data_IF_992888324465
#
_entry.id   IF_992888324465
#
_cell.length_a   1.000
_cell.length_b   1.000
_cell.length_c   1.000
_cell.angle_alpha   90.00
_cell.angle_beta   90.00
_cell.angle_gamma   90.00
#
_symmetry.space_group_name_H-M   'P 1'
#
loop_
_entity.id
_entity.type
_entity.pdbx_description
1 polymer ?
#
# COMPACT_ATOMS: atom_id res chain seq x y z
N UNK A 1 11.09 -18.98 -10.66
CA UNK A 1 11.97 -18.14 -10.50
C UNK A 1 12.40 -18.53 -8.67
N UNK A 2 13.70 -18.83 -8.36
CA UNK A 2 14.32 -19.36 -7.02
C UNK A 2 14.39 -18.42 -6.00
N UNK A 3 13.76 -18.22 -5.01
CA UNK A 3 13.66 -17.27 -3.81
C UNK A 3 14.77 -16.28 -3.48
N UNK A 4 16.18 -16.71 -4.15
CA UNK A 4 17.33 -16.10 -3.58
C UNK A 4 17.29 -14.84 -4.70
N UNK A 5 17.00 -15.68 -6.30
CA UNK A 5 17.09 -14.86 -7.55
C UNK A 5 15.76 -13.66 -6.51
N UNK A 6 14.50 -14.32 -6.18
CA UNK A 6 13.36 -12.88 -6.36
C UNK A 6 14.23 -11.79 -5.49
N UNK A 7 14.42 -12.20 -4.00
CA UNK A 7 15.43 -11.19 -2.57
C UNK A 7 16.25 -10.12 -3.89
N UNK A 8 17.15 -11.22 -4.38
CA UNK A 8 17.88 -10.07 -5.30
C UNK A 8 17.69 -9.31 -6.32
N UNK A 9 16.68 -9.74 -7.16
CA UNK A 9 16.50 -8.98 -8.31
C UNK A 9 15.23 -8.15 -7.77
N UNK A 10 14.21 -8.17 -6.59
CA UNK A 10 13.05 -7.62 -6.74
C UNK A 10 13.86 -5.62 -6.70
N UNK A 11 12.78 -5.03 -7.14
CA UNK A 11 13.49 -3.53 -6.81
C UNK A 11 11.84 -2.64 -6.89
N UNK A 12 11.72 -1.72 -6.47
CA UNK A 12 11.04 -0.35 -6.45
C UNK A 12 10.48 -0.16 -7.83
N UNK A 13 9.62 -0.26 -8.46
CA UNK A 13 9.01 -0.11 -10.14
C UNK A 13 8.06 0.91 -9.85
N UNK A 14 8.18 1.75 -10.44
CA UNK A 14 6.97 3.41 -10.08
C UNK A 14 6.61 3.20 -11.36
N UNK A 15 6.31 3.09 -12.35
CA UNK A 15 5.89 3.29 -13.47
C UNK A 15 5.38 1.83 -14.06
N UNK A 16 4.10 1.88 -14.52
CA UNK A 16 3.56 0.50 -14.67
C UNK A 16 2.73 0.61 -16.21
N UNK A 17 2.35 -0.01 -16.89
CA UNK A 17 1.51 -0.17 -18.00
C UNK A 17 0.15 0.23 -17.13
N UNK A 18 -0.73 0.65 -18.45
CA UNK A 18 -2.08 0.57 -17.75
C UNK A 18 -3.24 -0.64 -17.63
N UNK A 19 -2.83 -2.08 -17.62
CA UNK A 19 -3.38 -2.94 -18.02
C UNK A 19 -3.21 -3.54 -16.33
N UNK A 20 -4.59 -3.64 -16.14
CA UNK A 20 -5.37 -3.78 -14.98
C UNK A 20 -4.81 -5.17 -14.40
N UNK A 21 -4.40 -5.70 -13.27
CA UNK A 21 -4.39 -6.55 -12.39
C UNK A 21 -5.28 -7.53 -12.21
N UNK A 22 -5.70 -8.91 -12.53
CA UNK A 22 -6.79 -9.62 -12.41
C UNK A 22 -6.54 -9.74 -11.10
N UNK A 23 -7.95 -10.46 -10.80
CA UNK A 23 -7.99 -10.72 -9.16
C UNK A 23 -7.63 -11.82 -8.81
N UNK A 24 -7.68 -12.82 -9.57
CA UNK A 24 -6.55 -14.17 -9.10
C UNK A 24 -5.53 -14.21 -8.85
N UNK A 25 -4.77 -13.04 -9.64
CA UNK A 25 -3.19 -12.43 -9.16
C UNK A 25 -3.29 -11.91 -7.76
N UNK A 26 -4.16 -11.13 -7.56
CA UNK A 26 -4.12 -10.18 -6.09
C UNK A 26 -4.52 -10.82 -5.12
N UNK A 27 -5.62 -12.02 -5.46
CA UNK A 27 -5.90 -13.32 -4.40
C UNK A 27 -4.34 -14.04 -3.56
N UNK A 28 -3.50 -14.35 -5.16
CA UNK A 28 -2.51 -15.26 -4.83
C UNK A 28 -1.49 -13.91 -3.83
N UNK A 29 -1.54 -12.95 -4.43
CA UNK A 29 0.02 -11.97 -3.73
C UNK A 29 -0.80 -11.74 -2.07
N UNK A 30 -2.10 -11.72 -1.67
CA UNK A 30 -2.89 -11.76 -0.44
C UNK A 30 -2.69 -13.11 0.37
N UNK A 31 -2.77 -14.60 -0.34
CA UNK A 31 -2.29 -15.44 0.63
C UNK A 31 -1.02 -15.35 1.06
N UNK A 32 -0.10 -15.05 -0.22
CA UNK A 32 1.26 -15.00 0.07
C UNK A 32 1.78 -14.43 1.49
N UNK A 33 1.31 -12.60 1.43
CA UNK A 33 1.36 -11.83 2.51
C UNK A 33 0.86 -12.47 4.07
N UNK A 34 -0.31 -13.92 3.77
CA UNK A 34 -0.92 -14.37 4.97
C UNK A 34 -0.14 -15.29 5.57
N UNK A 35 0.74 -15.82 4.98
CA UNK A 35 2.36 -17.12 5.06
C UNK A 35 3.15 -16.20 6.35
N UNK A 36 2.84 -15.17 6.40
CA UNK A 36 4.26 -14.16 7.17
C UNK A 36 3.75 -15.05 9.19
N UNK A 37 4.90 -15.39 9.37
CA UNK A 37 5.08 -15.63 10.78
C UNK A 37 4.36 -14.48 12.18
N UNK A 38 3.23 -15.03 12.78
CA UNK A 38 2.83 -14.38 13.39
C UNK A 38 3.04 -15.13 15.01
N UNK A 39 3.29 -14.08 16.24
CA UNK A 39 3.41 -14.41 17.58
C UNK A 39 1.87 -14.76 17.96
N UNK A 40 1.43 -15.27 18.70
CA UNK A 40 0.42 -15.22 19.31
C UNK A 40 -1.21 -15.50 18.19
N UNK A 41 -0.72 -15.49 16.86
CA UNK A 41 -1.88 -15.95 15.52
C UNK A 41 -2.76 -15.24 15.86
N UNK A 42 -2.17 -13.59 15.87
CA UNK A 42 -3.34 -12.45 16.17
C UNK A 42 -3.56 -12.23 14.35
N UNK A 43 -3.30 -12.46 13.93
CA UNK A 43 -3.25 -12.39 12.35
C UNK A 43 -3.69 -10.66 12.39
N UNK A 44 -3.26 -9.83 12.03
CA UNK A 44 -3.37 -8.82 13.06
C UNK A 44 -3.60 -7.52 11.34
N UNK A 45 -3.07 -8.42 10.48
CA UNK A 45 -3.07 -7.57 8.79
C UNK A 45 -4.61 -7.46 8.48
N UNK A 46 -4.82 -6.44 7.45
CA UNK A 46 -5.76 -6.32 6.55
C UNK A 46 -5.64 -5.67 5.36
N UNK A 47 -6.09 -6.15 3.95
CA UNK A 47 -6.00 -5.38 3.06
C UNK A 47 -7.22 -5.25 2.34
N UNK A 48 -6.82 -3.95 1.86
CA UNK A 48 -7.70 -2.99 1.20
C UNK A 48 -7.60 -2.70 -0.24
N UNK A 49 -8.42 -3.57 -1.21
CA UNK A 49 -7.49 -3.56 -2.23
C UNK A 49 -8.53 -1.79 -3.32
N UNK A 50 -8.04 -1.07 -3.59
CA UNK A 50 -8.62 0.35 -3.64
C UNK A 50 -8.97 0.65 -5.02
N UNK A 51 -10.61 0.33 -5.01
CA UNK A 51 -11.11 0.78 -6.27
C UNK A 51 -10.61 2.23 -6.72
N UNK A 52 -10.64 2.57 -7.95
CA UNK A 52 -10.66 3.98 -8.36
C UNK A 52 -10.47 5.24 -7.92
N UNK A 53 -12.35 5.15 -6.78
CA UNK A 53 -12.49 6.09 -6.30
C UNK A 53 -11.80 6.58 -5.04
N UNK A 54 -11.10 5.54 -4.54
CA UNK A 54 -10.72 5.17 -2.84
C UNK A 54 -9.07 5.74 -3.57
N UNK A 55 -8.61 5.25 -4.33
CA UNK A 55 -7.06 5.76 -4.95
C UNK A 55 -7.07 7.54 -5.61
N UNK A 56 -8.30 7.61 -6.00
CA UNK A 56 -8.26 9.24 -6.11
C UNK A 56 -8.56 9.92 -4.93
N UNK A 57 -9.63 9.58 -4.31
CA UNK A 57 -9.55 9.81 -2.42
C UNK A 57 -8.70 10.22 -1.72
N UNK A 58 -7.74 9.05 -1.81
CA UNK A 58 -6.44 9.34 -1.20
C UNK A 58 -5.53 9.36 -2.04
N UNK A 59 -5.58 10.50 -3.17
CA UNK A 59 -4.52 11.02 -4.21
C UNK A 59 -4.56 12.36 -3.76
N UNK A 60 -6.04 13.01 -3.43
CA UNK A 60 -6.42 14.39 -3.39
C UNK A 60 -5.61 14.48 -1.46
N UNK A 61 -5.90 13.65 -0.71
CA UNK A 61 -5.05 13.72 0.55
C UNK A 61 -3.64 14.06 0.37
N UNK A 62 -2.89 13.07 0.10
CA UNK A 62 -2.09 13.04 -0.49
C UNK A 62 -1.13 14.40 -1.44
N UNK A 63 -1.59 15.02 -2.19
CA UNK A 63 -1.76 15.84 -3.27
C UNK A 63 -1.81 17.37 -2.24
N UNK A 64 -2.49 17.16 -1.28
CA UNK A 64 -2.77 18.46 -0.42
C UNK A 64 -1.83 18.60 0.46
N UNK A 65 -1.11 17.49 0.64
CA UNK A 65 0.15 17.23 1.94
C UNK A 65 0.92 17.58 1.24
N UNK A 66 0.91 17.67 0.06
CA UNK A 66 2.58 17.31 -0.77
C UNK A 66 2.66 19.04 -1.02
N UNK A 67 1.27 19.81 -1.62
CA UNK A 67 1.23 20.86 -1.55
C UNK A 67 1.51 22.36 -0.43
N UNK A 68 0.92 21.75 1.09
CA UNK A 68 1.35 22.84 1.75
C UNK A 68 2.70 23.65 2.01
N UNK A 69 4.24 22.84 0.85
CA UNK A 69 5.08 23.71 0.48
C UNK A 69 5.23 23.89 -0.42
N UNK A 70 4.18 24.87 -0.96
CA UNK A 70 3.78 25.61 -2.57
C UNK A 70 3.50 26.77 -2.26
N UNK A 71 3.89 28.07 -1.94
CA UNK A 71 3.22 29.14 -1.89
C UNK A 71 2.67 29.73 -3.02
N UNK A 72 2.66 28.96 -4.07
CA UNK A 72 1.81 30.11 -5.31
C UNK A 72 0.69 29.31 -5.13
N UNK A 73 -0.28 29.51 -5.08
CA UNK A 73 -2.33 29.18 -4.82
C UNK A 73 -1.96 28.24 -5.98
N UNK A 74 -1.72 28.83 -7.23
CA UNK A 74 -2.19 28.24 -8.50
C UNK A 74 -1.12 27.00 -8.71
N UNK A 75 -0.08 26.96 -8.69
CA UNK A 75 0.55 25.66 -8.45
C UNK A 75 0.85 24.55 -7.42
N UNK A 76 0.03 25.12 -5.64
CA UNK A 76 -0.41 23.92 -5.13
C UNK A 76 -1.61 23.33 -6.06
N UNK A 77 -2.43 24.33 -6.29
CA UNK A 77 -3.41 23.37 -6.90
C UNK A 77 -3.05 22.60 -8.08
N UNK A 78 -2.22 23.15 -9.13
CA UNK A 78 -1.64 21.75 -9.89
C UNK A 78 -0.97 20.69 -9.36
N UNK A 79 -0.65 20.63 -8.31
CA UNK A 79 0.50 19.68 -7.56
C UNK A 79 -0.71 18.75 -7.15
N UNK A 80 -2.11 19.15 -6.75
CA UNK A 80 -3.10 18.53 -5.95
C UNK A 80 -3.50 17.60 -7.13
N UNK A 81 -3.94 18.12 -8.06
CA UNK A 81 -4.44 17.64 -9.67
C UNK A 81 -3.52 16.36 -10.15
N UNK A 82 -2.40 16.93 -10.17
CA UNK A 82 -1.44 16.17 -10.39
C UNK A 82 -1.02 14.64 -9.74
N UNK A 83 -1.26 15.06 -8.66
CA UNK A 83 -0.99 13.45 -7.13
C UNK A 83 -2.16 12.97 -7.66
N UNK A 84 -3.63 13.40 -7.70
CA UNK A 84 -4.95 12.68 -7.56
C UNK A 84 -4.97 11.98 -9.03
N UNK A 85 -4.54 12.86 -9.98
CA UNK A 85 -4.93 11.69 -11.16
C UNK A 85 -3.90 10.79 -11.33
N UNK A 86 -2.41 10.66 -10.93
CA UNK A 86 -1.52 9.65 -10.69
C UNK A 86 -1.91 8.90 -10.06
N UNK A 87 -2.26 9.05 -8.07
CA UNK A 87 -3.00 7.56 -7.87
C UNK A 87 -4.25 7.42 -8.52
N UNK A 88 -5.03 8.17 -9.25
CA UNK A 88 -6.28 7.51 -9.79
C UNK A 88 -6.14 6.34 -10.87
N UNK A 89 -4.96 6.51 -11.55
CA UNK A 89 -4.72 5.67 -12.99
C UNK A 89 -3.69 4.62 -12.57
N UNK A 90 -3.66 4.42 -11.30
CA UNK A 90 -2.49 3.19 -10.73
C UNK A 90 -3.41 1.57 -11.29
N UNK A 91 -2.85 0.83 -11.75
CA UNK A 91 -3.49 0.09 -12.29
C UNK A 91 -4.00 -1.21 -11.17
N UNK A 92 -3.40 -1.21 -10.03
CA UNK A 92 -3.85 -1.42 -8.90
C UNK A 92 -2.98 -1.08 -7.67
N UNK A 93 -3.69 -0.40 -6.40
CA UNK A 93 -3.07 -0.12 -5.23
C UNK A 93 -3.84 -0.89 -4.25
N UNK A 94 -3.30 -1.24 -3.19
CA UNK A 94 -3.32 -2.40 -1.78
C UNK A 94 -2.74 -0.93 -0.89
N UNK A 95 -3.90 -1.38 0.39
CA UNK A 95 -3.69 -0.54 1.53
C UNK A 95 -3.68 -1.24 2.70
N UNK A 96 -2.71 -1.42 3.21
CA UNK A 96 -2.23 -2.42 4.10
C UNK A 96 -2.17 -1.75 5.52
N UNK A 97 -3.32 -2.54 6.41
CA UNK A 97 -3.26 -2.17 7.96
C UNK A 97 -3.40 -3.52 8.92
N UNK A 98 -2.88 -3.01 9.88
CA UNK A 98 -2.90 -3.62 11.00
C UNK A 98 -3.87 -3.57 11.95
N UNK A 99 -5.26 -4.58 13.00
CA UNK A 99 -5.65 -4.10 13.95
C UNK A 99 -4.64 -3.86 14.99
N UNK A 100 -5.91 -2.43 16.13
CA UNK A 100 -4.50 -2.36 16.82
C UNK A 100 -5.05 -2.80 18.15
N UNK A 101 -3.62 -3.82 18.63
CA UNK A 101 -4.45 -4.39 20.14
C UNK A 101 -4.41 -3.04 21.38
N UNK A 102 -4.83 -3.42 22.87
CA UNK A 102 -4.72 -2.73 23.56
C UNK A 102 -3.27 -2.66 24.04
N UNK A 103 -2.66 -3.55 23.91
CA UNK A 103 -1.08 -4.24 24.28
C UNK A 103 -0.19 -3.16 23.51
N UNK A 104 0.69 -2.14 23.79
CA UNK A 104 1.82 -1.84 22.96
C UNK A 104 3.30 -3.00 22.28
N UNK A 105 3.12 -3.83 23.36
CA UNK A 105 4.04 -4.59 22.90
C UNK A 105 3.86 -5.55 21.78
N UNK A 106 2.01 -5.85 22.16
CA UNK A 106 1.90 -6.87 20.69
C UNK A 106 1.75 -5.98 19.86
N UNK A 107 1.02 -4.74 19.42
CA UNK A 107 1.27 -3.84 18.56
C UNK A 107 2.53 -3.73 17.42
N UNK A 108 3.95 -3.77 18.18
CA UNK A 108 5.30 -3.73 18.09
C UNK A 108 5.34 -4.95 17.13
N UNK A 109 5.15 -6.36 17.56
CA UNK A 109 4.95 -7.40 17.11
C UNK A 109 4.17 -7.71 15.98
N UNK A 110 2.91 -7.67 16.01
CA UNK A 110 1.34 -7.20 14.91
C UNK A 110 1.97 -6.25 13.93
N UNK A 111 2.87 -5.02 13.55
CA UNK A 111 3.56 -4.31 12.89
C UNK A 111 4.56 -5.13 12.17
N UNK A 112 5.44 -6.14 12.94
CA UNK A 112 6.61 -6.43 12.85
C UNK A 112 5.59 -8.07 11.32
N UNK A 113 5.15 -8.46 12.42
CA UNK A 113 4.24 -9.62 11.52
C UNK A 113 3.76 -9.02 10.06
N UNK A 114 3.16 -7.66 9.94
CA UNK A 114 2.13 -7.51 9.04
C UNK A 114 3.43 -7.18 7.77
N UNK A 115 4.80 -6.44 8.38
CA UNK A 115 5.31 -6.08 7.44
C UNK A 115 6.24 -6.96 6.97
N UNK A 116 6.53 -8.50 7.52
CA UNK A 116 6.77 -9.30 7.37
C UNK A 116 5.85 -10.22 5.84
N UNK A 117 4.29 -9.68 6.21
CA UNK A 117 3.52 -10.16 4.83
C UNK A 117 3.99 -9.60 3.81
N UNK A 118 3.86 -8.06 4.07
CA UNK A 118 3.90 -7.08 3.17
C UNK A 118 5.31 -7.61 2.24
N UNK A 119 6.42 -7.78 2.57
CA UNK A 119 7.63 -8.56 1.89
C UNK A 119 7.47 -10.27 1.10
N UNK A 120 6.51 -10.66 1.53
CA UNK A 120 6.05 -11.75 0.86
C UNK A 120 4.80 -11.60 -0.45
N UNK A 121 3.90 -10.23 -0.25
CA UNK A 121 3.65 -10.13 -1.21
C UNK A 121 4.54 -9.73 -2.36
N UNK A 122 5.38 -8.05 -1.87
CA UNK A 122 6.34 -8.46 -3.07
C UNK A 122 7.41 -8.80 -3.62
N UNK A 123 7.62 -9.65 -2.80
CA UNK A 123 8.25 -11.32 -3.87
C UNK A 123 7.17 -12.06 -4.75
N UNK A 124 6.41 -12.61 -3.76
CA UNK A 124 5.73 -13.26 -4.99
C UNK A 124 5.08 -12.49 -5.87
N UNK A 125 4.85 -11.04 -6.42
CA UNK A 125 4.42 -10.26 -7.26
C UNK A 125 5.74 -10.18 -8.09
N UNK A 126 7.03 -10.36 -7.65
CA UNK A 126 8.19 -10.14 -8.48
C UNK A 126 8.22 -11.56 -8.93
N UNK A 127 8.07 -12.57 -8.23
CA UNK A 127 7.67 -14.08 -8.88
C UNK A 127 6.97 -13.96 -10.34
N UNK A 128 5.64 -13.56 -10.10
CA UNK A 128 4.97 -13.57 -11.01
C UNK A 128 4.81 -12.15 -12.05
N UNK A 129 6.01 -11.80 -12.52
CA UNK A 129 6.41 -10.64 -13.14
C UNK A 129 5.67 -9.32 -13.03
N UNK A 130 5.23 -8.96 -12.14
CA UNK A 130 4.44 -7.74 -11.22
C UNK A 130 5.69 -7.12 -10.66
N UNK A 131 5.69 -5.72 -10.87
CA UNK A 131 6.23 -4.60 -10.08
C UNK A 131 5.59 -4.21 -8.73
N UNK A 132 6.44 -4.08 -7.86
CA UNK A 132 5.82 -3.05 -6.54
C UNK A 132 6.79 -1.91 -6.16
N UNK A 133 5.61 -0.76 -5.68
CA UNK A 133 6.48 0.19 -4.93
C UNK A 133 5.62 0.34 -3.81
N UNK A 134 6.69 0.12 -2.61
CA UNK A 134 5.70 0.33 -1.56
C UNK A 134 5.88 1.73 -0.95
N UNK A 135 4.62 2.60 -0.33
CA UNK A 135 4.95 3.22 0.08
C UNK A 135 4.22 3.51 1.31
N UNK A 136 5.59 4.52 2.41
CA UNK A 136 5.45 4.54 4.00
C UNK A 136 5.11 5.96 3.72
N UNK A 137 5.09 6.18 5.53
CA UNK A 137 4.76 7.84 5.94
C UNK A 137 4.06 8.58 6.95
N UNK A 138 3.93 9.69 6.98
CA UNK A 138 2.63 10.06 7.93
C UNK A 138 1.55 10.31 7.34
N UNK A 139 1.25 10.49 6.46
CA UNK A 139 0.17 10.75 5.38
C UNK A 139 -0.85 9.63 5.92
N UNK A 140 -0.38 8.37 6.38
CA UNK A 140 -1.12 7.33 6.79
C UNK A 140 -1.96 7.53 7.98
N UNK A 141 -1.39 8.43 8.54
CA UNK A 141 -1.69 8.61 10.16
C UNK A 141 -2.72 9.53 10.06
N UNK A 142 -2.79 10.61 8.88
CA UNK A 142 -3.64 11.40 8.50
C UNK A 142 -4.89 10.65 8.53
N UNK A 143 -6.13 11.03 9.27
CA UNK A 143 -7.61 10.88 9.48
C UNK A 143 -8.29 10.14 7.91
N UNK A 144 -7.96 11.37 7.18
CA UNK A 144 -8.67 11.66 5.65
C UNK A 144 -8.09 10.75 4.92
N UNK A 145 -6.92 10.44 5.27
CA UNK A 145 -6.17 9.04 4.39
C UNK A 145 -6.97 8.01 4.70
N UNK A 146 -7.00 7.31 5.82
CA UNK A 146 -7.97 6.55 6.65
C UNK A 146 -9.00 6.24 5.86
N UNK A 147 -9.89 7.36 5.88
CA UNK A 147 -11.25 7.73 5.75
C UNK A 147 -11.32 7.33 3.96
N UNK A 148 -10.40 7.80 3.29
CA UNK A 148 -10.26 7.73 1.68
C UNK A 148 -10.06 6.11 1.05
N UNK A 149 -9.38 4.66 2.07
CA UNK A 149 -8.56 3.92 1.48
C UNK A 149 -9.99 3.00 2.41
N UNK A 150 -11.18 3.48 3.48
CA UNK A 150 -12.12 2.82 3.84
C UNK A 150 -11.71 2.30 5.13
N UNK A 151 -10.61 2.39 5.70
CA UNK A 151 -9.94 1.64 6.77
C UNK A 151 -10.45 2.16 8.57
N UNK A 152 -11.08 1.42 9.20
CA UNK A 152 -11.73 1.67 9.88
C UNK A 152 -11.02 2.13 11.28
N UNK A 153 -11.99 2.60 12.52
CA UNK A 153 -11.39 3.05 13.54
C UNK A 153 -10.43 1.57 14.10
N UNK A 154 -9.85 1.88 14.63
CA UNK A 154 -8.94 0.29 15.45
C UNK A 154 -8.25 -0.08 14.84
N UNK A 155 -7.91 0.40 13.85
CA UNK A 155 -6.95 -0.18 12.67
C UNK A 155 -6.11 0.96 11.79
N UNK A 156 -4.76 0.25 11.63
CA UNK A 156 -3.70 1.49 11.48
C UNK A 156 -3.12 1.46 10.57
N UNK A 157 -2.84 2.31 8.80
CA UNK A 157 -2.48 2.18 7.48
C UNK A 157 -1.02 1.60 8.29
N UNK A 158 -0.06 0.59 7.47
CA UNK A 158 1.07 0.30 7.70
C UNK A 158 2.11 0.68 6.28
N UNK A 159 1.06 0.54 5.67
CA UNK A 159 1.61 0.61 3.92
C UNK A 159 0.88 0.98 2.96
N UNK A 160 1.66 1.03 1.48
CA UNK A 160 0.52 1.28 0.43
C UNK A 160 1.46 0.88 -0.14
N UNK A 161 0.86 -0.64 -1.10
CA UNK A 161 1.35 -1.55 -2.04
C UNK A 161 0.61 -1.00 -3.83
N UNK A 162 1.63 -0.03 -4.05
CA UNK A 162 1.17 0.24 -5.83
C UNK A 162 1.90 -1.26 -6.65
N UNK A 163 1.09 -1.95 -7.29
CA UNK A 163 0.96 -2.62 -8.23
C UNK A 163 0.53 -2.84 -9.28
N UNK A 164 1.48 -3.16 -10.48
CA UNK A 164 1.32 -3.19 -11.87
C UNK A 164 2.31 -4.11 -12.92
N UNK A 165 1.83 -3.95 -14.30
CA UNK A 165 2.88 -4.88 -14.92
C UNK A 165 4.46 -3.69 -15.09
N UNK A 166 5.25 -3.51 -15.77
CA UNK A 166 6.31 -2.85 -15.21
C UNK A 166 6.44 -2.35 -16.58
#
# INVERSE_FOLDING_TARGET
MDIHDAIHARRSVKLFTDRPIAREQIERLLEAAAQAPNHRMTQPWRFYVLGPEARRAYGAVLGARKAKKVEDPEAARAVVEKVTAAEAALPCEIAVSMVLDASPEIREEDYAATMMGVQNLMLAAHAMGLGTHLKTGAVMDDPRARAAVGVPDGERIVALIQLGEP
#
